data_IF_664918464416
#
_entry.id   IF_664918464416
#
_cell.length_a   1.000
_cell.length_b   1.000
_cell.length_c   1.000
_cell.angle_alpha   90.00
_cell.angle_beta   90.00
_cell.angle_gamma   90.00
#
_symmetry.space_group_name_H-M   'P 1'
#
loop_
_entity.id
_entity.type
_entity.pdbx_description
1 polymer ?
#
# COMPACT_ATOMS: atom_id res chain seq x y z
N UNK A 1 -23.56 -21.28 4.98
CA UNK A 1 -23.60 -20.91 3.74
C UNK A 1 -22.19 -20.59 3.55
N UNK A 2 -21.97 -21.16 2.55
CA UNK A 2 -20.04 -21.41 2.61
C UNK A 2 -19.40 -20.10 2.07
N UNK A 3 -18.00 -19.47 3.01
CA UNK A 3 -17.30 -18.43 2.45
C UNK A 3 -16.70 -18.43 1.31
N UNK A 4 -17.26 -17.64 0.38
CA UNK A 4 -16.47 -17.17 -0.79
C UNK A 4 -15.50 -16.16 -0.77
N UNK A 5 -14.30 -17.39 -0.45
CA UNK A 5 -12.99 -16.29 -0.77
C UNK A 5 -12.29 -16.09 -1.72
N UNK A 6 -13.37 -14.92 -2.48
CA UNK A 6 -12.65 -14.28 -3.53
C UNK A 6 -11.69 -13.72 -3.29
N UNK A 7 -10.73 -14.41 -4.56
CA UNK A 7 -9.07 -13.27 -4.55
C UNK A 7 -9.40 -12.48 -5.42
N UNK A 8 -9.61 -11.69 -5.40
CA UNK A 8 -9.52 -10.20 -6.75
C UNK A 8 -8.13 -9.58 -6.85
N UNK A 9 -8.10 -9.24 -8.39
CA UNK A 9 -7.35 -9.44 -9.06
C UNK A 9 -7.32 -7.55 -9.72
N UNK A 10 -6.21 -6.85 -9.58
CA UNK A 10 -6.50 -5.83 -10.68
C UNK A 10 -4.88 -5.74 -11.36
N UNK A 11 -5.10 -5.72 -12.35
CA UNK A 11 -3.76 -5.49 -13.56
C UNK A 11 -4.07 -4.40 -14.04
N UNK A 12 -2.76 -3.57 -14.44
CA UNK A 12 -2.46 -2.32 -14.90
C UNK A 12 -0.69 -1.96 -14.97
N UNK A 13 -0.62 -0.86 -14.94
CA UNK A 13 1.13 -0.06 -14.99
C UNK A 13 1.39 0.92 -13.46
N UNK A 14 2.46 0.55 -13.66
CA UNK A 14 3.32 1.64 -12.42
C UNK A 14 4.47 1.93 -12.76
N UNK A 15 4.83 3.58 -11.75
CA UNK A 15 5.74 4.13 -12.64
C UNK A 15 7.00 4.51 -11.03
N UNK A 16 7.44 4.14 -10.94
CA UNK A 16 8.45 4.01 -9.81
C UNK A 16 9.59 4.78 -10.23
N UNK A 17 9.67 5.93 -8.78
CA UNK A 17 11.06 6.83 -8.57
C UNK A 17 11.66 6.61 -7.19
N UNK A 18 12.58 6.73 -7.30
CA UNK A 18 13.42 6.30 -5.64
C UNK A 18 14.51 7.46 -5.72
N UNK A 19 14.52 7.27 -3.89
CA UNK A 19 15.49 8.37 -3.71
C UNK A 19 16.87 8.11 -4.08
N UNK A 20 17.72 9.21 -4.47
CA UNK A 20 19.12 8.85 -4.94
C UNK A 20 20.11 8.53 -4.21
N UNK A 21 20.00 8.62 -2.75
CA UNK A 21 20.72 8.29 -1.72
C UNK A 21 20.44 6.96 -1.10
N UNK A 22 22.04 6.50 -0.49
CA UNK A 22 22.24 4.67 -0.59
C UNK A 22 20.53 4.46 0.83
N UNK A 23 20.44 5.15 1.65
CA UNK A 23 19.21 5.09 2.89
C UNK A 23 18.22 4.42 2.18
N UNK A 24 17.65 5.85 1.28
CA UNK A 24 16.41 5.46 0.42
C UNK A 24 16.48 4.72 -0.60
N UNK A 25 17.51 3.98 -0.65
CA UNK A 25 17.42 2.61 -1.91
C UNK A 25 17.45 1.56 -0.97
N UNK A 26 18.02 1.48 -0.21
CA UNK A 26 18.15 0.27 1.16
C UNK A 26 16.57 0.32 1.07
N UNK A 27 16.19 0.95 1.73
CA UNK A 27 14.09 1.11 2.35
C UNK A 27 13.60 0.82 1.29
N UNK A 28 13.58 1.57 -0.05
CA UNK A 28 12.63 1.10 -1.34
C UNK A 28 12.86 -0.17 -1.23
N UNK A 29 14.24 -0.99 -1.38
CA UNK A 29 13.82 -2.21 -1.53
C UNK A 29 13.53 -2.91 -0.49
N UNK A 30 13.44 -2.66 0.63
CA UNK A 30 13.27 -3.55 2.19
C UNK A 30 11.66 -3.06 1.57
N UNK A 31 10.76 -2.05 1.25
CA UNK A 31 9.00 -1.75 0.85
C UNK A 31 9.23 -2.79 -0.52
N UNK A 32 9.77 -3.37 -1.10
CA UNK A 32 9.64 -4.69 -2.11
C UNK A 32 9.48 -3.74 -3.39
N UNK A 33 10.24 -2.42 -3.83
CA UNK A 33 9.40 -1.68 -4.74
C UNK A 33 10.63 -2.06 -5.88
N UNK A 34 10.28 -1.90 -7.23
CA UNK A 34 11.74 -2.23 -8.51
C UNK A 34 12.57 -0.79 -8.55
N UNK A 35 13.72 -0.92 -8.82
CA UNK A 35 14.45 0.18 -9.53
C UNK A 35 13.38 1.46 -9.77
N UNK A 36 14.27 2.86 -10.26
CA UNK A 36 13.65 3.79 -10.49
C UNK A 36 13.76 3.32 -12.41
N UNK A 37 12.12 3.52 -12.25
CA UNK A 37 11.38 3.20 -14.00
C UNK A 37 10.28 3.52 -14.24
N UNK A 38 9.52 3.34 -15.08
CA UNK A 38 8.32 3.43 -15.93
C UNK A 38 7.84 2.36 -16.17
N UNK A 39 6.64 2.84 -16.45
CA UNK A 39 5.59 1.38 -16.80
C UNK A 39 5.18 -0.12 -16.45
N UNK A 40 6.01 -0.17 -15.38
CA UNK A 40 6.67 -1.69 -14.48
C UNK A 40 4.98 -2.16 -14.64
N UNK A 41 4.95 -3.43 -15.18
CA UNK A 41 3.78 -4.29 -15.16
C UNK A 41 2.84 -4.23 -13.66
N UNK A 42 2.12 -3.93 -13.24
CA UNK A 42 1.10 -3.51 -12.11
C UNK A 42 0.53 -5.02 -11.90
N UNK A 43 1.05 -5.75 -10.63
CA UNK A 43 -0.48 -6.09 -10.21
C UNK A 43 -0.72 -6.28 -9.04
N UNK A 44 -2.32 -6.01 -8.84
CA UNK A 44 -2.19 -5.70 -6.92
C UNK A 44 -3.56 -7.02 -6.89
N UNK A 45 -2.86 -8.43 -5.63
CA UNK A 45 -4.23 -9.22 -5.47
C UNK A 45 -4.35 -8.96 -4.44
N UNK A 46 -6.26 -8.85 -3.76
CA UNK A 46 -6.74 -8.83 -2.62
C UNK A 46 -6.93 -10.55 -2.41
N UNK A 47 -7.13 -10.57 -0.89
CA UNK A 47 -7.51 -12.04 -0.56
C UNK A 47 -7.50 -11.95 0.79
N UNK A 48 -8.78 -12.79 1.37
CA UNK A 48 -9.12 -12.44 2.50
C UNK A 48 -8.95 -13.92 3.02
N UNK A 49 -8.25 -13.55 4.63
CA UNK A 49 -7.78 -14.46 5.02
C UNK A 49 -8.35 -13.81 6.79
N UNK A 50 -9.59 -14.50 6.98
CA UNK A 50 -10.40 -14.80 7.98
C UNK A 50 -10.70 -12.71 8.82
N UNK A 51 -10.34 -12.64 9.36
CA UNK A 51 -10.79 -11.12 10.14
C UNK A 51 -9.92 -9.75 9.54
N UNK A 52 -8.64 -10.48 8.27
CA UNK A 52 -7.37 -9.64 7.40
C UNK A 52 -8.12 -9.97 6.17
N UNK A 53 -7.65 -8.81 5.26
CA UNK A 53 -7.21 -9.08 4.03
C UNK A 53 -5.37 -8.97 3.61
N UNK A 54 -5.05 -9.91 2.77
CA UNK A 54 -3.65 -9.93 2.51
C UNK A 54 -3.45 -9.68 0.80
N UNK A 55 -2.92 -8.31 0.58
CA UNK A 55 -2.64 -7.45 -0.19
C UNK A 55 -1.70 -8.05 -0.49
N UNK A 56 -0.84 -8.57 -1.84
CA UNK A 56 0.33 -8.79 -2.83
C UNK A 56 0.28 -7.90 -3.71
N UNK A 57 0.93 -6.45 -3.66
CA UNK A 57 1.72 -5.96 -5.01
C UNK A 57 2.82 -6.40 -5.95
N UNK A 58 2.41 -6.68 -7.08
CA UNK A 58 3.78 -6.90 -7.92
C UNK A 58 4.10 -5.89 -8.88
N UNK A 59 5.36 -5.34 -8.99
CA UNK A 59 5.88 -4.28 -9.69
C UNK A 59 7.14 -4.61 -10.93
N UNK A 60 6.77 -5.42 -11.62
CA UNK A 60 7.68 -6.41 -12.44
C UNK A 60 7.85 -7.46 -11.30
N UNK A 61 9.86 -7.94 -11.54
CA UNK A 61 9.72 -9.12 -10.51
C UNK A 61 9.39 -8.80 -9.03
N UNK A 62 9.61 -7.31 -8.35
CA UNK A 62 9.17 -7.24 -7.22
C UNK A 62 8.10 -7.51 -6.72
N UNK A 63 7.95 -7.94 -5.20
CA UNK A 63 6.67 -8.65 -4.79
C UNK A 63 6.68 -7.50 -3.60
N UNK A 64 5.67 -6.61 -3.02
CA UNK A 64 5.02 -6.71 -1.38
C UNK A 64 4.09 -7.17 -1.12
N UNK A 65 4.22 -8.20 -0.01
CA UNK A 65 2.75 -8.27 0.54
C UNK A 65 2.59 -7.61 1.64
N UNK A 66 1.04 -7.09 2.03
CA UNK A 66 1.12 -6.50 3.19
C UNK A 66 -0.34 -7.11 3.96
N UNK A 67 -0.20 -7.45 5.20
CA UNK A 67 -1.79 -7.71 5.94
C UNK A 67 -2.74 -6.49 6.44
N UNK A 68 -3.77 -6.22 5.55
CA UNK A 68 -4.92 -4.65 6.09
C UNK A 68 -5.72 -5.60 7.32
N UNK A 69 -6.30 -5.16 8.10
CA UNK A 69 -7.35 -4.98 8.74
C UNK A 69 -7.94 -4.30 9.87
N UNK A 70 -9.38 -4.06 9.51
CA UNK A 70 -9.87 -3.16 10.44
C UNK A 70 -9.59 -3.20 12.11
N UNK A 71 -9.22 -2.04 12.87
CA UNK A 71 -9.15 -1.96 14.00
C UNK A 71 -9.86 -2.14 15.05
N UNK A 72 -9.87 -2.26 16.07
CA UNK A 72 -10.19 -2.66 17.19
C UNK A 72 -10.79 -2.04 18.85
N UNK A 73 -11.71 -1.82 19.24
CA UNK A 73 -12.10 -1.35 20.57
C UNK A 73 -12.14 0.05 19.86
N UNK A 74 -11.42 1.01 20.92
CA UNK A 74 -11.26 2.06 20.41
C UNK A 74 -10.13 2.68 19.07
N UNK A 75 -9.82 1.68 18.34
CA UNK A 75 -9.43 1.75 16.97
C UNK A 75 -10.26 1.15 16.20
N UNK A 76 -11.32 1.19 15.81
CA UNK A 76 -12.05 0.32 14.88
C UNK A 76 -12.43 0.90 13.87
N UNK A 77 -12.08 2.33 14.01
CA UNK A 77 -12.42 3.67 13.08
C UNK A 77 -10.92 3.55 11.89
N UNK A 78 -9.75 2.70 12.39
CA UNK A 78 -8.71 3.12 11.93
C UNK A 78 -8.39 1.38 10.97
N UNK A 79 -7.65 1.77 10.09
CA UNK A 79 -7.12 0.47 9.18
C UNK A 79 -6.05 0.45 9.64
N UNK A 80 -5.62 -0.88 9.96
CA UNK A 80 -4.19 -1.46 10.50
C UNK A 80 -3.49 -2.34 9.57
N UNK A 81 -2.46 -1.82 8.84
CA UNK A 81 -1.75 -2.04 8.20
C UNK A 81 -0.22 -2.74 8.36
N UNK A 82 0.19 -4.13 8.05
CA UNK A 82 1.45 -4.89 8.39
C UNK A 82 2.38 -4.99 7.64
N UNK A 83 3.53 -4.43 7.75
CA UNK A 83 4.39 -5.69 6.82
C UNK A 83 5.46 -5.74 6.99
N UNK A 84 6.28 -6.74 7.52
CA UNK A 84 7.39 -7.40 7.93
C UNK A 84 7.15 -7.07 9.55
N UNK A 85 8.20 -6.34 10.06
CA UNK A 85 7.81 -5.82 11.38
C UNK A 85 7.27 -4.33 12.15
N UNK A 86 6.96 -3.94 10.59
CA UNK A 86 6.23 -2.56 10.85
C UNK A 86 5.13 -2.30 10.74
N UNK A 87 4.15 -1.90 11.47
CA UNK A 87 2.37 -1.83 11.53
C UNK A 87 2.30 -0.33 11.52
N UNK A 88 1.15 0.30 10.60
CA UNK A 88 0.87 1.63 10.29
C UNK A 88 -0.73 1.43 11.30
N UNK A 89 -1.26 2.24 12.17
CA UNK A 89 -2.19 2.67 11.55
C UNK A 89 -2.88 3.88 11.12
N UNK A 90 -4.08 3.85 10.27
CA UNK A 90 -4.09 4.55 9.58
C UNK A 90 -5.41 5.09 9.75
N UNK A 91 -5.65 6.49 9.36
CA UNK A 91 -7.06 6.85 8.91
C UNK A 91 -7.26 7.40 7.74
N UNK A 92 -8.41 6.85 7.30
CA UNK A 92 -8.67 6.96 5.75
C UNK A 92 -9.74 8.56 5.74
N UNK A 93 -9.41 9.07 4.40
CA UNK A 93 -10.18 10.68 4.21
C UNK A 93 -10.91 10.58 3.26
N UNK A 94 -12.23 9.57 2.99
CA UNK A 94 -12.67 9.47 1.79
C UNK A 94 -13.45 10.67 1.56
N UNK A 95 -13.76 11.22 0.08
CA UNK A 95 -14.69 12.39 -0.49
C UNK A 95 -14.45 12.20 -1.88
N UNK A 96 -15.28 12.91 -2.50
CA UNK A 96 -15.65 13.05 -4.13
C UNK A 96 -14.52 13.12 -5.02
N UNK A 97 -13.29 13.25 -4.53
CA UNK A 97 -12.23 12.92 -5.22
C UNK A 97 -11.18 11.46 -4.76
N UNK A 98 -11.61 10.99 -3.86
CA UNK A 98 -11.11 9.39 -3.48
C UNK A 98 -10.66 9.66 -2.01
N UNK A 99 -9.67 8.27 -2.02
CA UNK A 99 -9.31 8.52 -0.49
C UNK A 99 -7.82 8.84 0.28
N UNK A 100 -7.30 9.79 0.76
CA UNK A 100 -6.47 9.57 1.24
C UNK A 100 -6.02 9.38 2.75
N UNK A 101 -4.48 8.64 2.49
CA UNK A 101 -4.05 7.70 3.42
C UNK A 101 -3.30 8.67 4.42
N UNK A 102 -3.62 8.90 6.31
CA UNK A 102 -2.83 9.87 7.27
C UNK A 102 -2.52 8.76 8.24
N UNK A 103 -1.57 8.66 8.59
CA UNK A 103 -0.43 8.08 9.59
C UNK A 103 -1.05 8.54 11.05
N UNK A 104 -1.80 7.52 11.80
CA UNK A 104 -1.96 7.74 13.25
C UNK A 104 -0.87 7.23 14.08
N UNK A 105 -0.23 5.93 14.04
CA UNK A 105 0.61 5.32 14.84
C UNK A 105 1.38 4.39 13.67
N UNK A 106 2.69 3.84 14.49
CA UNK A 106 3.68 3.11 13.45
C UNK A 106 4.46 2.71 14.88
N UNK A 107 3.92 1.73 14.89
CA UNK A 107 4.79 0.42 15.32
C UNK A 107 5.71 -0.56 14.63
N UNK A 108 6.85 -0.49 15.26
CA UNK A 108 7.73 -1.41 14.78
C UNK A 108 8.30 -2.42 15.51
N UNK A 109 8.13 -3.51 15.20
CA UNK A 109 8.05 -4.99 16.64
C UNK A 109 7.18 -4.76 17.75
N UNK A 110 6.47 -4.04 17.28
CA UNK A 110 5.20 -3.65 18.08
C UNK A 110 5.55 -2.68 19.20
N UNK A 111 6.41 -2.44 18.94
CA UNK A 111 6.55 -0.79 20.03
C UNK A 111 6.48 0.10 19.46
N UNK A 112 5.45 0.96 19.94
CA UNK A 112 5.07 2.53 19.12
C UNK A 112 6.17 3.28 19.06
N UNK A 113 6.21 3.76 17.69
CA UNK A 113 7.51 4.89 17.82
C UNK A 113 7.48 6.36 17.83
N UNK A 114 8.30 7.08 18.54
CA UNK A 114 8.28 8.51 18.36
C UNK A 114 8.01 9.41 17.35
N UNK A 115 7.07 10.33 17.47
CA UNK A 115 6.48 10.93 16.33
C UNK A 115 7.65 11.42 14.94
N UNK A 116 8.55 11.95 16.03
CA UNK A 116 9.71 12.70 15.27
C UNK A 116 10.68 11.88 14.39
N UNK A 117 10.23 10.53 14.14
CA UNK A 117 10.61 9.26 13.57
C UNK A 117 10.07 8.53 12.70
N UNK A 118 8.67 9.05 12.45
CA UNK A 118 7.78 8.82 11.77
C UNK A 118 7.78 8.39 10.11
N UNK A 119 7.65 7.62 9.22
CA UNK A 119 7.35 7.83 7.98
C UNK A 119 6.44 9.01 7.64
N UNK A 120 6.95 10.04 6.53
CA UNK A 120 5.58 10.80 6.13
C UNK A 120 5.34 9.85 4.92
N UNK A 121 3.81 10.33 4.78
CA UNK A 121 3.02 9.10 3.49
C UNK A 121 2.07 10.40 2.75
N UNK A 122 2.25 10.66 1.76
CA UNK A 122 1.46 10.91 1.06
C UNK A 122 0.73 9.78 0.19
N UNK A 123 -0.55 9.53 0.41
CA UNK A 123 -1.03 8.26 -0.34
C UNK A 123 -2.50 8.68 -0.95
N UNK A 124 -2.62 8.80 -1.87
CA UNK A 124 -4.14 8.96 -2.92
C UNK A 124 -4.46 8.09 -3.39
N UNK A 125 -5.06 7.38 -3.67
CA UNK A 125 -6.38 6.91 -4.47
C UNK A 125 -7.92 7.27 -4.48
N UNK A 126 -7.96 7.29 -6.51
CA UNK A 126 -9.20 7.72 -6.81
C UNK A 126 -9.33 6.82 -7.76
N UNK A 127 -10.53 7.39 -8.68
CA UNK A 127 -11.12 6.50 -9.48
C UNK A 127 -11.41 7.36 -11.02
N UNK A 128 -10.73 7.44 -11.80
CA UNK A 128 -10.28 8.24 -13.19
C UNK A 128 -11.21 7.24 -14.61
N UNK A 129 -11.83 7.59 -15.35
CA UNK A 129 -12.39 6.41 -16.24
C UNK A 129 -12.54 4.98 -16.19
N UNK A 130 -12.59 5.12 -15.46
CA UNK A 130 -12.62 3.66 -15.04
C UNK A 130 -11.45 2.65 -14.59
N UNK A 131 -10.71 3.73 -14.75
CA UNK A 131 -9.38 3.00 -13.94
C UNK A 131 -9.41 3.75 -12.26
N UNK A 132 -8.92 2.69 -11.42
CA UNK A 132 -8.29 2.43 -10.30
C UNK A 132 -7.26 3.20 -10.41
N UNK A 133 -6.50 4.53 -9.86
CA UNK A 133 -5.56 4.95 -9.78
C UNK A 133 -4.78 5.21 -8.18
N UNK A 134 -3.39 5.04 -8.25
CA UNK A 134 -3.10 5.48 -7.00
C UNK A 134 -1.84 6.22 -7.23
N UNK A 135 -1.66 7.23 -6.20
CA UNK A 135 0.03 7.64 -5.97
C UNK A 135 0.27 7.89 -4.51
N UNK A 136 1.77 7.29 -4.25
CA UNK A 136 2.03 6.93 -3.03
C UNK A 136 3.05 7.21 -2.73
N UNK A 137 3.58 8.38 -2.00
CA UNK A 137 5.17 8.92 -1.87
C UNK A 137 5.01 8.71 0.37
N UNK A 138 6.29 8.13 0.06
CA UNK A 138 6.81 8.14 1.43
C UNK A 138 8.07 8.48 1.91
N UNK A 139 8.79 8.97 2.91
CA UNK A 139 9.49 9.67 3.34
C UNK A 139 10.02 9.75 4.61
N UNK A 140 10.91 9.87 5.11
CA UNK A 140 11.69 9.86 6.56
C UNK A 140 12.08 11.48 6.64
N UNK A 141 11.47 12.26 8.11
CA UNK A 141 11.65 13.28 8.05
C UNK A 141 13.33 14.07 8.26
N UNK A 142 14.23 13.10 8.60
CA UNK A 142 15.79 13.97 8.30
C UNK A 142 16.28 13.50 6.80
N UNK A 143 15.89 12.09 5.65
CA UNK A 143 15.99 11.75 4.40
C UNK A 143 15.49 11.92 3.68
N UNK A 144 14.38 12.98 3.84
CA UNK A 144 13.15 13.16 2.71
C UNK A 144 12.73 12.14 1.60
N UNK A 145 12.43 12.17 0.71
CA UNK A 145 11.37 11.42 -0.08
C UNK A 145 12.16 10.15 -0.21
N UNK A 146 11.61 9.06 0.42
CA UNK A 146 12.57 7.74 -0.18
C UNK A 146 12.06 7.07 -1.53
N UNK A 147 10.66 7.07 -1.29
CA UNK A 147 9.98 6.70 -2.61
C UNK A 147 8.90 6.68 -3.03
N UNK A 148 8.22 7.20 -4.51
CA UNK A 148 7.07 7.78 -5.03
C UNK A 148 6.77 6.48 -6.36
N UNK A 149 5.81 6.30 -5.80
CA UNK A 149 4.81 5.18 -7.23
C UNK A 149 3.67 5.33 -7.29
N UNK A 150 3.44 5.88 -7.98
CA UNK A 150 1.88 5.77 -9.28
C UNK A 150 2.05 5.00 -9.96
N UNK A 151 0.63 4.45 -10.30
CA UNK A 151 -0.39 4.06 -11.70
C UNK A 151 -1.53 3.95 -11.70
N UNK A 152 -2.09 2.60 -12.59
CA UNK A 152 -3.35 2.95 -13.02
C UNK A 152 -3.33 1.63 -12.86
N UNK A 153 -4.86 0.52 -12.24
CA UNK A 153 -5.46 -0.34 -12.74
C UNK A 153 -6.68 -0.65 -12.77
N UNK A 154 -6.94 -1.54 -13.79
CA UNK A 154 -8.45 -1.91 -13.75
C UNK A 154 -8.29 -3.60 -13.00
N UNK A 155 -9.89 -3.62 -12.43
CA UNK A 155 -9.95 -5.05 -11.90
C UNK A 155 -10.14 -6.41 -12.76
N UNK A 156 -9.59 -7.12 -12.78
CA UNK A 156 -9.38 -8.38 -13.86
C UNK A 156 -10.36 -8.66 -13.30
N UNK A 157 -11.54 -9.09 -14.62
CA UNK A 157 -12.67 -9.60 -14.23
C UNK A 157 -12.66 -10.65 -14.04
N UNK A 158 -12.99 -11.20 -12.88
CA UNK A 158 -13.12 -12.46 -12.91
C UNK A 158 -13.65 -13.27 -14.27
N UNK A 159 -12.55 -14.79 -14.39
CA UNK A 159 -12.86 -15.70 -15.09
C UNK A 159 -14.29 -15.70 -14.51
N UNK A 160 -15.44 -15.62 -15.08
CA UNK A 160 -16.56 -16.53 -15.46
C UNK A 160 -16.35 -18.23 -15.63
N UNK A 161 -15.32 -18.93 -14.84
CA UNK A 161 -16.05 -19.93 -15.01
C UNK A 161 -16.57 -20.61 -13.89
N UNK A 162 -18.10 -21.15 -14.65
CA UNK A 162 -18.84 -21.98 -14.98
C UNK A 162 -18.83 -22.91 -14.18
#
# INVERSE_FOLDING_TARGET
>A
MHDVRGIVSASGVASVSRASNFVGQLLASLLGMPPAGQDYPAIVTFSNRGDAEVLTRRYGDNRLETVQKQGVGKESVYLVEKFGPVGLLLKLHGNETGIRFEIVRVRVFGIPLARCIWPTLDAHEWVEEDWYRFSVEIGLPVVGRIVRYEGRLQIDEEAAIS
#
